data_IF_810116435620
#
_entry.id   IF_810116435620
#
_cell.length_a   1.000
_cell.length_b   1.000
_cell.length_c   1.000
_cell.angle_alpha   90.00
_cell.angle_beta   90.00
_cell.angle_gamma   90.00
#
_symmetry.space_group_name_H-M   'P 1'
#
loop_
_entity.id
_entity.type
_entity.pdbx_description
1 polymer ?
#
# COMPACT_ATOMS: atom_id res chain seq x y z
N UNK A 1 8.45 17.60 -12.53
CA UNK A 1 9.58 17.84 -10.50
C UNK A 1 8.65 16.47 -10.14
N UNK A 2 9.59 15.96 -9.25
CA UNK A 2 9.23 14.49 -8.39
C UNK A 2 8.30 14.52 -7.38
N UNK A 3 7.31 14.03 -7.52
CA UNK A 3 6.58 13.22 -6.11
C UNK A 3 7.37 12.46 -5.10
N UNK A 4 8.38 12.75 -4.08
CA UNK A 4 9.34 12.29 -3.36
C UNK A 4 8.94 11.54 -2.42
N UNK A 5 8.93 9.79 -2.24
CA UNK A 5 8.79 9.67 -0.92
C UNK A 5 9.88 9.24 -0.07
N UNK A 6 9.48 10.23 1.45
CA UNK A 6 10.11 10.59 2.67
C UNK A 6 9.70 9.90 3.47
N UNK A 7 10.94 8.89 4.58
CA UNK A 7 11.00 8.84 5.56
C UNK A 7 11.55 9.05 6.70
N UNK A 8 10.65 9.84 7.38
CA UNK A 8 10.93 10.76 8.41
C UNK A 8 10.10 10.12 9.87
N UNK A 9 10.88 9.59 10.66
CA UNK A 9 10.26 9.01 11.73
C UNK A 9 9.76 7.99 11.83
N UNK A 10 9.75 7.10 10.95
CA UNK A 10 8.81 5.67 10.86
C UNK A 10 7.29 6.24 9.87
N UNK A 11 6.90 7.47 9.37
CA UNK A 11 6.15 7.83 8.80
C UNK A 11 6.49 8.39 6.90
N UNK A 12 5.89 7.40 6.12
CA UNK A 12 5.73 7.51 5.03
C UNK A 12 5.23 9.36 4.57
N UNK A 13 5.81 10.17 4.08
CA UNK A 13 5.73 11.27 3.78
C UNK A 13 5.80 11.44 1.96
N UNK A 14 4.65 12.00 1.05
CA UNK A 14 4.51 11.97 0.02
C UNK A 14 4.98 13.84 -0.48
N UNK A 15 6.08 13.94 -0.86
CA UNK A 15 6.27 15.27 -0.90
C UNK A 15 6.68 15.69 -1.77
N UNK A 16 5.09 16.66 -2.85
CA UNK A 16 5.31 17.15 -4.15
C UNK A 16 6.46 18.64 -3.77
N UNK A 17 6.59 19.09 -4.76
CA UNK A 17 7.37 19.86 -4.87
C UNK A 17 6.77 21.46 -5.19
N UNK A 18 5.04 21.51 -4.57
CA UNK A 18 4.66 22.70 -4.44
C UNK A 18 4.28 23.05 -3.04
N UNK A 19 4.39 24.25 -2.64
CA UNK A 19 4.52 25.26 -1.37
C UNK A 19 3.86 24.38 -0.32
N UNK A 20 4.47 23.43 0.59
CA UNK A 20 3.70 22.56 1.75
C UNK A 20 2.70 23.51 2.97
N UNK A 21 3.64 24.99 3.05
CA UNK A 21 3.21 25.87 3.28
C UNK A 21 1.99 26.28 3.29
N UNK A 22 1.69 26.73 2.26
CA UNK A 22 0.31 26.76 1.93
C UNK A 22 -0.75 25.26 1.84
N UNK A 23 -0.61 24.18 1.76
CA UNK A 23 -0.77 23.02 1.81
C UNK A 23 -1.52 22.41 2.90
N UNK A 24 -0.42 22.72 4.00
CA UNK A 24 -0.72 22.10 5.48
C UNK A 24 -1.60 23.08 6.17
N UNK A 25 -1.61 24.30 6.23
CA UNK A 25 -2.59 24.85 6.63
C UNK A 25 -4.35 24.54 5.94
N UNK A 26 -4.06 23.81 5.29
CA UNK A 26 -5.48 23.51 4.60
C UNK A 26 -6.12 22.18 4.05
N UNK A 27 -4.85 21.44 4.52
CA UNK A 27 -5.12 19.86 3.87
C UNK A 27 -5.41 19.21 5.10
N UNK A 28 -6.60 18.32 5.83
CA UNK A 28 -6.50 16.73 6.62
C UNK A 28 -5.16 15.99 6.44
N UNK A 29 -5.03 15.60 7.63
CA UNK A 29 -3.53 14.94 7.40
C UNK A 29 -3.37 13.90 6.66
N UNK A 30 -1.93 13.94 5.26
CA UNK A 30 -2.19 13.57 4.44
C UNK A 30 -2.18 11.77 5.06
N UNK A 31 -2.93 11.05 4.05
CA UNK A 31 -3.13 9.25 4.15
C UNK A 31 -1.86 8.52 4.06
N UNK A 32 -1.54 7.61 5.15
CA UNK A 32 -0.35 7.44 5.25
C UNK A 32 -0.95 5.94 4.61
N UNK A 33 -0.30 5.98 3.03
CA UNK A 33 0.02 4.89 2.11
C UNK A 33 0.74 3.69 2.07
N UNK A 34 0.64 2.57 2.75
CA UNK A 34 1.63 1.50 3.38
C UNK A 34 1.58 0.17 1.37
N UNK A 35 2.32 0.06 0.90
CA UNK A 35 2.51 -1.34 -0.02
C UNK A 35 3.10 -2.21 -0.03
N UNK A 36 2.82 -3.26 0.78
CA UNK A 36 3.43 -4.46 1.22
C UNK A 36 3.79 -5.02 -0.08
N UNK A 37 2.80 -5.26 -0.98
CA UNK A 37 3.81 -5.94 -2.51
C UNK A 37 4.31 -5.25 -3.29
N UNK A 38 4.72 -4.35 -2.75
CA UNK A 38 5.64 -3.09 -3.99
C UNK A 38 4.58 -2.44 -4.84
N UNK A 39 5.35 -1.74 -5.71
CA UNK A 39 4.26 -1.04 -6.84
C UNK A 39 5.68 -0.72 -7.70
N UNK A 40 4.99 -1.17 -9.13
CA UNK A 40 5.18 -1.21 -10.58
C UNK A 40 5.76 0.20 -10.53
N UNK A 41 5.60 1.24 -9.56
CA UNK A 41 6.28 2.59 -9.75
C UNK A 41 6.86 3.32 -8.25
N UNK A 42 7.22 1.85 -7.88
CA UNK A 42 8.70 2.22 -7.08
C UNK A 42 10.08 1.46 -7.51
N UNK A 43 11.12 2.31 -7.35
CA UNK A 43 12.42 2.01 -7.91
C UNK A 43 13.17 2.33 -6.53
N UNK A 44 14.29 1.37 -6.55
CA UNK A 44 14.95 1.05 -5.22
C UNK A 44 16.23 2.13 -5.77
N UNK A 45 16.69 2.74 -4.73
CA UNK A 45 17.48 3.65 -4.90
C UNK A 45 18.80 2.84 -5.11
N UNK A 46 19.94 3.13 -6.08
CA UNK A 46 20.69 2.75 -6.03
C UNK A 46 21.87 2.60 -4.79
N UNK A 47 22.81 1.70 -4.31
CA UNK A 47 23.76 1.84 -2.96
C UNK A 47 24.56 3.11 -2.73
N UNK A 48 24.97 3.34 -4.23
CA UNK A 48 25.93 4.41 -4.39
C UNK A 48 25.43 5.74 -4.38
N UNK A 49 24.01 6.18 -4.54
CA UNK A 49 23.32 7.08 -4.60
C UNK A 49 23.18 7.12 -3.04
N UNK A 50 22.89 5.97 -2.39
CA UNK A 50 21.93 6.47 -1.06
C UNK A 50 23.07 6.63 -0.35
N UNK A 51 24.29 6.55 0.07
CA UNK A 51 25.28 6.91 0.60
C UNK A 51 25.28 8.35 0.44
N UNK A 52 25.41 9.01 -0.55
CA UNK A 52 25.85 10.20 -1.07
C UNK A 52 24.72 11.16 -0.43
N UNK A 53 23.35 10.79 -0.12
CA UNK A 53 22.29 11.83 -0.13
C UNK A 53 22.26 12.00 1.48
N UNK A 54 22.77 10.95 2.41
CA UNK A 54 23.11 10.69 3.93
C UNK A 54 21.21 10.66 4.37
N UNK A 55 20.16 10.64 3.41
CA UNK A 55 18.89 10.25 3.77
C UNK A 55 18.46 8.64 3.31
N UNK A 56 18.30 8.14 4.33
CA UNK A 56 17.23 7.00 4.59
C UNK A 56 16.32 6.50 3.56
N UNK A 57 16.50 7.14 2.42
CA UNK A 57 15.33 6.83 1.44
C UNK A 57 15.77 5.53 0.92
N UNK A 58 14.62 4.67 0.72
CA UNK A 58 14.93 3.40 -0.14
C UNK A 58 14.20 3.07 -1.14
N UNK A 59 13.65 4.15 -1.91
CA UNK A 59 12.64 4.34 -2.86
C UNK A 59 12.46 5.36 -3.68
N UNK A 60 12.50 5.54 -4.82
CA UNK A 60 11.80 6.53 -5.50
C UNK A 60 10.62 6.33 -6.68
N UNK A 61 9.79 7.27 -6.70
CA UNK A 61 8.64 7.46 -7.62
C UNK A 61 8.85 8.10 -8.63
N UNK A 62 9.39 7.76 -9.69
CA UNK A 62 10.17 8.75 -11.31
C UNK A 62 8.20 8.99 -11.11
N UNK A 63 8.28 10.27 -11.63
CA UNK A 63 7.47 10.93 -12.38
C UNK A 63 7.98 10.47 -13.31
N UNK A 64 6.63 10.28 -14.17
CA UNK A 64 6.82 9.71 -16.10
C UNK A 64 6.10 10.90 -16.41
N UNK A 65 6.79 12.11 -16.36
CA UNK A 65 6.20 13.61 -16.82
C UNK A 65 7.04 13.47 -17.96
N UNK A 66 7.30 11.96 -18.84
CA UNK A 66 8.23 11.78 -20.19
C UNK A 66 6.95 12.43 -20.97
N UNK A 67 7.52 13.29 -21.89
CA UNK A 67 7.26 14.03 -23.36
C UNK A 67 6.78 12.47 -24.12
N UNK A 68 5.77 12.26 -24.02
CA UNK A 68 5.16 11.69 -25.45
C UNK A 68 5.64 12.33 -26.57
N UNK A 69 6.41 11.35 -27.12
CA UNK A 69 7.44 11.44 -28.49
C UNK A 69 6.32 11.45 -29.45
N UNK A 70 5.32 12.21 -30.29
CA UNK A 70 4.16 11.74 -31.37
C UNK A 70 5.14 11.43 -32.69
N UNK A 71 6.45 11.97 -32.86
CA UNK A 71 7.30 11.56 -33.32
C UNK A 71 7.44 10.04 -34.26
N UNK A 72 7.64 9.55 -32.95
CA UNK A 72 8.56 7.73 -32.51
C UNK A 72 7.56 6.75 -32.29
N UNK A 73 6.10 7.78 -31.62
CA UNK A 73 5.19 6.88 -31.11
C UNK A 73 5.67 6.09 -29.79
N UNK A 74 7.04 6.94 -29.58
CA UNK A 74 7.56 6.40 -27.86
C UNK A 74 7.59 7.18 -26.66
N UNK A 75 7.91 6.46 -25.65
CA UNK A 75 8.13 7.38 -24.45
C UNK A 75 10.00 7.32 -24.42
N UNK A 76 10.18 8.82 -24.86
CA UNK A 76 11.35 8.82 -24.21
C UNK A 76 11.81 8.67 -22.91
N UNK A 77 11.87 6.82 -22.64
CA UNK A 77 12.08 6.22 -21.36
C UNK A 77 13.71 6.19 -20.76
N UNK A 78 14.73 6.12 -22.10
CA UNK A 78 16.24 6.05 -21.79
C UNK A 78 16.60 7.71 -21.03
N UNK A 79 16.31 8.85 -21.25
CA UNK A 79 16.66 10.25 -21.13
C UNK A 79 16.09 10.69 -19.31
N UNK A 80 15.55 9.65 -19.00
CA UNK A 80 14.86 9.98 -17.67
C UNK A 80 15.88 10.21 -16.62
N UNK A 81 16.62 11.53 -15.81
CA UNK A 81 17.67 11.73 -15.04
C UNK A 81 17.61 10.86 -13.87
N UNK A 82 16.78 10.36 -13.75
CA UNK A 82 16.26 9.68 -13.01
C UNK A 82 16.86 8.26 -12.61
N UNK A 83 17.17 7.28 -13.91
CA UNK A 83 18.00 6.57 -14.13
C UNK A 83 18.87 6.22 -13.49
N UNK A 84 20.25 7.68 -13.94
CA UNK A 84 21.09 7.67 -13.21
C UNK A 84 21.14 7.13 -11.47
N UNK A 85 19.89 7.48 -10.60
CA UNK A 85 20.34 7.16 -9.03
C UNK A 85 19.30 6.37 -8.75
N UNK A 86 18.52 5.92 -9.41
CA UNK A 86 18.07 4.39 -9.04
C UNK A 86 17.77 3.60 -9.97
N UNK A 87 17.78 1.79 -9.58
CA UNK A 87 17.61 0.80 -10.15
C UNK A 87 16.18 0.70 -11.43
N UNK A 88 16.44 -0.09 -12.68
CA UNK A 88 15.19 0.35 -13.70
C UNK A 88 14.02 -0.85 -12.88
N UNK A 89 14.13 -1.88 -11.80
CA UNK A 89 13.94 -2.73 -11.62
C UNK A 89 12.57 -2.12 -10.90
N UNK A 90 11.24 -2.31 -10.92
CA UNK A 90 10.76 -1.68 -9.67
C UNK A 90 10.68 -2.67 -8.30
N UNK A 91 10.38 -2.18 -7.22
CA UNK A 91 10.17 -2.81 -6.25
C UNK A 91 8.59 -3.84 -6.32
N UNK A 92 8.65 -5.01 -6.60
CA UNK A 92 7.18 -5.50 -7.16
C UNK A 92 7.87 -6.65 -5.98
N UNK A 93 6.94 -7.29 -5.12
CA UNK A 93 7.22 -8.42 -4.44
C UNK A 93 6.39 -9.79 -5.33
N UNK A 94 7.27 -10.67 -6.05
CA UNK A 94 7.04 -11.78 -6.68
C UNK A 94 5.94 -12.56 -5.99
N UNK A 95 5.29 -13.12 -7.21
CA UNK A 95 3.74 -14.13 -6.60
C UNK A 95 4.75 -15.59 -6.53
N UNK A 96 6.35 -15.39 -6.52
CA UNK A 96 6.54 -16.89 -6.58
C UNK A 96 7.12 -17.26 -4.97
N UNK A 97 7.52 -18.87 -5.36
CA UNK A 97 7.70 -19.51 -4.16
C UNK A 97 8.91 -18.61 -3.09
N UNK A 98 10.28 -18.38 -4.04
CA UNK A 98 11.19 -18.70 -3.37
C UNK A 98 11.30 -16.52 -3.31
N UNK A 99 11.41 -16.15 -1.85
CA UNK A 99 10.67 -14.83 -2.07
C UNK A 99 12.11 -14.33 -1.00
N UNK A 100 13.39 -14.67 -0.75
CA UNK A 100 14.03 -14.69 0.05
C UNK A 100 15.05 -13.14 -0.77
N UNK A 101 15.28 -12.98 -1.71
CA UNK A 101 15.53 -11.49 -2.50
C UNK A 101 14.95 -10.56 -1.77
N UNK A 102 13.48 -10.91 -2.17
CA UNK A 102 12.84 -9.34 -1.07
C UNK A 102 12.84 -9.37 0.24
N UNK A 103 12.29 -10.90 1.04
CA UNK A 103 12.56 -10.52 2.38
C UNK A 103 13.77 -10.08 3.07
N UNK A 104 14.90 -9.96 2.37
CA UNK A 104 16.12 -9.67 2.75
C UNK A 104 16.40 -8.18 2.14
N UNK A 105 15.18 -7.66 1.50
CA UNK A 105 15.23 -6.15 0.94
C UNK A 105 15.12 -5.56 1.96
N UNK A 106 16.21 -4.35 2.18
CA UNK A 106 15.61 -3.65 3.87
C UNK A 106 14.28 -2.52 3.11
N UNK A 107 13.71 -2.23 2.63
CA UNK A 107 12.46 -1.69 1.98
C UNK A 107 11.15 -2.84 2.71
N UNK A 108 11.55 -3.51 1.87
CA UNK A 108 9.74 -4.95 2.28
C UNK A 108 10.27 -4.91 4.07
N UNK A 109 11.52 -5.07 4.45
CA UNK A 109 11.62 -5.30 5.97
C UNK A 109 10.80 -4.15 6.70
N UNK A 110 11.18 -2.95 6.02
CA UNK A 110 10.66 -1.05 6.92
C UNK A 110 9.14 -1.26 6.50
N UNK A 111 8.70 -1.89 5.44
CA UNK A 111 7.54 -1.78 4.80
C UNK A 111 6.54 -2.85 6.13
N UNK A 112 6.94 -4.03 6.03
CA UNK A 112 6.48 -5.19 6.38
C UNK A 112 6.28 -4.11 8.47
N UNK A 113 7.44 -3.71 9.08
CA UNK A 113 6.90 -3.27 9.80
C UNK A 113 6.44 -1.93 10.31
N UNK A 114 6.58 -1.40 9.57
CA UNK A 114 5.52 -0.18 9.45
C UNK A 114 3.60 -0.96 9.20
N UNK A 115 3.51 -1.63 8.07
CA UNK A 115 2.06 -2.22 8.14
C UNK A 115 1.48 -3.23 9.24
N UNK A 116 2.37 -3.85 9.93
CA UNK A 116 2.20 -4.45 11.03
C UNK A 116 2.15 -3.66 12.55
N UNK A 117 3.00 -2.44 12.43
CA UNK A 117 2.80 -1.17 13.62
C UNK A 117 1.39 -0.95 13.49
N UNK A 118 0.96 0.05 12.23
CA UNK A 118 -0.76 0.63 12.17
C UNK A 118 -1.27 -0.58 12.47
N UNK A 119 -1.22 -1.65 11.84
CA UNK A 119 -2.54 -2.66 12.15
C UNK A 119 -2.53 -3.15 13.36
N UNK A 120 -1.41 -3.24 14.38
CA UNK A 120 -1.24 -3.02 15.77
C UNK A 120 -1.63 -2.37 16.82
N UNK A 121 -1.75 -1.14 16.26
CA UNK A 121 -2.45 0.25 17.18
C UNK A 121 -3.97 -0.03 16.55
N UNK A 122 -4.49 0.31 15.13
CA UNK A 122 -5.86 0.39 14.60
C UNK A 122 -6.83 -0.21 15.60
N UNK A 123 -7.68 0.57 15.87
CA UNK A 123 -9.19 -0.03 16.61
C UNK A 123 -9.40 -1.00 15.64
N UNK A 124 -10.00 -0.46 14.69
CA UNK A 124 -10.83 -0.61 13.47
C UNK A 124 -9.95 -1.14 11.95
N UNK A 125 -10.15 -1.82 11.26
CA UNK A 125 -9.56 -2.43 10.15
C UNK A 125 -10.71 -3.04 9.29
N UNK A 126 -10.62 -2.21 8.01
CA UNK A 126 -11.39 -2.31 6.67
C UNK A 126 -10.26 -3.25 6.10
N UNK A 127 -11.17 -3.71 5.13
CA UNK A 127 -10.72 -4.33 3.82
C UNK A 127 -11.72 -4.29 2.91
N UNK A 128 -10.87 -3.53 1.47
CA UNK A 128 -11.87 -3.68 0.60
C UNK A 128 -11.57 -4.38 -0.66
N UNK A 129 -12.42 -5.55 -0.98
CA UNK A 129 -12.01 -6.25 -2.20
C UNK A 129 -10.44 -7.13 -2.42
N UNK A 130 -10.00 -7.30 -0.78
CA UNK A 130 -8.84 -8.36 -0.77
C UNK A 130 -9.28 -9.88 -0.30
N UNK A 131 -9.04 -10.70 -0.80
CA UNK A 131 -9.25 -12.29 -0.14
C UNK A 131 -8.39 -12.75 0.76
N UNK A 132 -7.27 -12.05 0.41
CA UNK A 132 -6.03 -12.63 1.53
C UNK A 132 -5.95 -14.30 1.25
N UNK A 133 -5.99 -14.71 -0.06
CA UNK A 133 -5.39 -16.04 -0.77
C UNK A 133 -4.48 -16.94 0.03
N UNK A 134 -4.32 -18.13 0.51
CA UNK A 134 -3.21 -19.18 0.74
C UNK A 134 -1.93 -18.68 0.27
N UNK A 135 -2.04 -18.53 -0.88
CA UNK A 135 -0.91 -18.05 -1.59
C UNK A 135 -0.20 -16.94 -1.58
N UNK A 136 -1.10 -15.66 -0.93
CA UNK A 136 -0.23 -14.42 -0.01
C UNK A 136 0.25 -15.01 1.25
N UNK A 137 1.04 -15.12 1.27
CA UNK A 137 2.06 -16.23 2.70
C UNK A 137 2.55 -15.25 3.52
N UNK A 138 3.23 -13.38 2.59
CA UNK A 138 3.67 -12.72 3.61
C UNK A 138 2.89 -11.83 4.63
N UNK A 139 1.89 -11.19 3.68
CA UNK A 139 0.46 -10.81 3.97
C UNK A 139 -0.46 -11.60 4.93
N UNK A 140 -0.60 -12.66 4.90
CA UNK A 140 -1.15 -13.78 5.98
C UNK A 140 -0.30 -13.67 6.93
N UNK A 141 1.06 -13.85 6.86
CA UNK A 141 1.96 -14.18 8.07
C UNK A 141 1.67 -12.67 8.61
N UNK A 142 2.21 -11.69 8.09
CA UNK A 142 1.62 -10.33 8.92
C UNK A 142 0.70 -9.74 9.50
N UNK A 143 -0.60 -10.62 9.19
CA UNK A 143 -2.24 -10.66 9.62
C UNK A 143 -2.26 -11.62 10.72
N UNK A 144 -1.40 -12.49 10.53
CA UNK A 144 -1.63 -13.43 11.67
C UNK A 144 -0.66 -12.61 12.83
N UNK A 145 0.36 -12.42 12.76
CA UNK A 145 0.87 -11.93 13.59
C UNK A 145 0.34 -10.70 14.45
N UNK A 146 -0.66 -9.96 14.04
CA UNK A 146 -1.78 -9.24 14.39
C UNK A 146 -2.66 -9.44 14.90
N UNK A 147 -3.09 -10.79 14.46
CA UNK A 147 -4.58 -11.54 15.44
C UNK A 147 -3.62 -12.22 16.25
N UNK A 148 -2.57 -12.91 16.72
CA UNK A 148 -1.98 -13.67 17.80
C UNK A 148 -0.99 -12.58 19.07
N UNK A 149 -1.77 -11.39 18.70
CA UNK A 149 -1.35 -10.09 19.80
C UNK A 149 -2.06 -10.41 20.72
N UNK A 150 -1.68 -10.36 21.89
CA UNK A 150 -2.60 -9.71 22.90
C UNK A 150 -3.46 -9.34 23.35
N UNK A 151 -3.14 -7.66 22.68
CA UNK A 151 -4.21 -6.97 22.72
C UNK A 151 -5.21 -7.03 21.25
N UNK A 152 -4.81 -8.14 20.33
CA UNK A 152 -5.81 -8.27 19.62
C UNK A 152 -7.51 -8.14 19.78
N UNK A 153 -7.89 -8.70 21.05
CA UNK A 153 -9.41 -8.92 21.16
C UNK A 153 -10.25 -7.34 21.33
N UNK A 154 -9.39 -6.46 21.06
CA UNK A 154 -10.75 -4.62 20.93
C UNK A 154 -10.46 -4.45 19.68
N UNK A 155 -10.25 -5.27 18.88
CA UNK A 155 -10.23 -4.56 17.35
C UNK A 155 -11.86 -5.29 16.87
N UNK A 156 -12.10 -4.34 16.03
CA UNK A 156 -13.09 -4.75 15.01
C UNK A 156 -12.41 -4.99 13.50
N UNK A 157 -12.75 -6.02 12.78
CA UNK A 157 -12.22 -6.17 11.36
C UNK A 157 -13.44 -5.80 10.38
N UNK A 158 -13.80 -5.14 9.63
CA UNK A 158 -14.86 -5.02 8.45
C UNK A 158 -14.18 -5.93 7.39
N UNK A 159 -14.64 -6.63 6.51
CA UNK A 159 -15.00 -7.24 4.96
C UNK A 159 -15.78 -6.76 4.17
N UNK A 160 -15.71 -6.11 3.01
CA UNK A 160 -16.32 -5.80 2.60
C UNK A 160 -16.08 -6.23 0.68
N UNK A 161 -16.66 -7.68 0.01
CA UNK A 161 -16.25 -7.58 -0.71
C UNK A 161 -17.48 -8.07 -1.90
N UNK A 162 -16.96 -8.47 -2.87
CA UNK A 162 -17.83 -8.66 -4.51
C UNK A 162 -18.20 -9.84 -3.91
N UNK A 163 -19.36 -10.72 -3.54
CA UNK A 163 -19.58 -12.21 -3.20
C UNK A 163 -19.97 -13.24 -4.66
N UNK A 164 -19.39 -13.92 -4.87
CA UNK A 164 -19.54 -15.23 -5.96
C UNK A 164 -19.69 -16.67 -5.11
N UNK A 165 -20.26 -17.20 -6.27
CA UNK A 165 -20.69 -18.60 -6.19
C UNK A 165 -19.20 -19.28 -5.79
N UNK A 166 -18.12 -19.11 -5.82
CA UNK A 166 -16.73 -19.86 -5.29
C UNK A 166 -16.30 -18.55 -4.76
N UNK A 167 -16.29 -18.06 -4.36
CA UNK A 167 -15.89 -16.57 -3.07
C UNK A 167 -14.84 -17.34 -2.01
N UNK A 168 -14.00 -17.35 -1.51
CA UNK A 168 -13.70 -17.50 -0.16
C UNK A 168 -12.91 -16.73 0.53
N UNK A 169 -13.31 -15.41 0.57
CA UNK A 169 -12.85 -13.85 1.12
C UNK A 169 -13.39 -14.50 2.63
N UNK A 170 -14.78 -14.44 2.99
CA UNK A 170 -15.08 -15.04 4.47
C UNK A 170 -14.05 -15.88 4.82
N UNK A 171 -14.08 -16.89 4.66
CA UNK A 171 -13.15 -18.19 5.07
C UNK A 171 -11.75 -17.70 5.01
N UNK A 172 -10.86 -17.46 4.68
CA UNK A 172 -9.69 -16.80 4.50
C UNK A 172 -9.51 -15.70 5.46
N UNK A 173 -10.21 -15.07 5.94
CA UNK A 173 -10.16 -13.71 6.99
C UNK A 173 -10.62 -14.41 8.35
N UNK A 174 -11.61 -15.32 8.54
CA UNK A 174 -11.68 -16.21 9.32
C UNK A 174 -10.58 -17.01 9.69
N UNK A 175 -10.33 -17.35 8.92
CA UNK A 175 -8.74 -18.95 9.00
C UNK A 175 -7.82 -17.63 9.85
N UNK A 176 -7.49 -16.49 9.64
CA UNK A 176 -6.75 -15.66 10.09
C UNK A 176 -7.04 -14.78 11.39
N UNK A 177 -8.21 -14.88 11.80
CA UNK A 177 -8.65 -13.90 13.18
C UNK A 177 -9.73 -14.28 13.30
N UNK A 178 -10.36 -15.15 13.37
CA UNK A 178 -11.20 -16.21 14.27
C UNK A 178 -13.28 -15.88 13.60
N UNK A 179 -13.79 -16.69 13.66
CA UNK A 179 -15.27 -16.20 13.77
C UNK A 179 -16.11 -15.24 14.02
N UNK A 180 -15.38 -14.80 15.43
CA UNK A 180 -16.06 -13.80 16.46
C UNK A 180 -15.46 -12.09 16.51
N UNK A 181 -14.04 -12.35 15.28
CA UNK A 181 -13.48 -10.84 15.30
C UNK A 181 -13.61 -10.54 13.60
N UNK A 182 -14.40 -10.96 12.95
CA UNK A 182 -14.70 -10.57 11.79
C UNK A 182 -16.25 -10.57 11.56
N UNK A 183 -16.53 -9.38 11.17
CA UNK A 183 -18.27 -8.55 10.77
C UNK A 183 -17.93 -8.42 9.06
N UNK A 184 -18.80 -8.68 8.47
CA UNK A 184 -18.95 -9.33 7.01
C UNK A 184 -19.92 -8.06 6.21
N UNK A 185 -19.15 -7.07 5.43
CA UNK A 185 -20.51 -6.35 4.58
C UNK A 185 -20.18 -7.23 2.96
N UNK A 186 -21.24 -7.63 2.90
CA UNK A 186 -21.28 -7.95 1.25
C UNK A 186 -21.89 -7.00 0.32
N UNK A 187 -21.21 -6.31 -0.80
CA UNK A 187 -21.27 -5.60 -1.16
C UNK A 187 -21.20 -5.81 -2.79
N UNK A 188 -22.06 -5.66 -4.02
CA UNK A 188 -21.53 -5.83 -5.02
C UNK A 188 -20.67 -4.75 -5.59
N UNK A 189 -20.17 -4.42 -5.49
CA UNK A 189 -19.01 -3.18 -6.14
C UNK A 189 -18.93 -1.82 -5.40
N UNK A 190 -17.60 -1.83 -5.55
CA UNK A 190 -17.88 -0.33 -5.53
C UNK A 190 -18.50 0.76 -6.62
N UNK A 191 -20.00 1.59 -6.71
CA UNK A 191 -20.92 2.09 -7.45
C UNK A 191 -20.00 3.38 -8.27
N UNK A 192 -19.46 3.23 -9.32
CA UNK A 192 -18.69 4.24 -9.13
C UNK A 192 -19.47 5.46 -10.30
N UNK A 193 -20.37 4.92 -10.80
CA UNK A 193 -21.17 5.25 -12.22
C UNK A 193 -22.26 6.28 -11.69
N UNK A 194 -22.20 7.18 -10.35
CA UNK A 194 -22.99 8.33 -9.80
C UNK A 194 -22.06 8.82 -8.48
N UNK A 195 -21.67 10.11 -8.01
CA UNK A 195 -21.62 10.68 -7.09
C UNK A 195 -22.37 10.35 -5.92
N UNK A 196 -24.02 10.17 -5.98
CA UNK A 196 -24.30 10.02 -5.06
C UNK A 196 -24.55 8.39 -4.69
N UNK A 197 -24.29 7.76 -5.84
CA UNK A 197 -24.07 6.19 -5.78
C UNK A 197 -23.01 5.93 -4.48
N UNK A 198 -21.31 6.55 -4.74
CA UNK A 198 -20.29 6.76 -4.30
C UNK A 198 -20.28 7.21 -2.75
N UNK A 199 -21.21 8.16 -2.86
CA UNK A 199 -21.59 8.76 -1.11
C UNK A 199 -22.13 8.24 -0.46
N UNK A 200 -23.10 6.86 -0.85
CA UNK A 200 -23.65 6.53 -0.47
C UNK A 200 -23.33 4.85 0.21
N UNK A 201 -22.22 4.64 -0.84
CA UNK A 201 -21.65 3.64 -0.74
C UNK A 201 -20.46 3.38 0.94
N UNK A 202 -19.55 5.33 0.95
CA UNK A 202 -18.88 5.36 1.69
C UNK A 202 -19.99 5.78 3.53
N UNK A 203 -21.10 6.12 3.00
CA UNK A 203 -21.81 6.47 4.27
C UNK A 203 -21.98 4.94 4.76
N UNK A 204 -22.58 3.79 4.15
CA UNK A 204 -22.52 2.49 4.47
C UNK A 204 -21.41 1.96 5.12
N UNK A 205 -20.69 2.14 4.80
CA UNK A 205 -19.43 1.55 4.78
C UNK A 205 -18.83 2.44 6.56
N UNK A 206 -19.09 3.72 6.63
CA UNK A 206 -18.68 4.15 7.89
C UNK A 206 -19.63 3.87 8.86
N UNK A 207 -20.90 3.95 8.78
CA UNK A 207 -22.08 3.10 9.62
C UNK A 207 -21.60 1.66 9.90
N UNK A 208 -21.28 1.04 9.39
CA UNK A 208 -20.58 -0.31 9.17
C UNK A 208 -19.48 -0.92 10.50
N UNK A 209 -18.35 0.77 11.26
CA UNK A 209 -17.40 0.49 11.66
C UNK A 209 -17.64 1.28 12.82
#
# INVERSE_FOLDING_TARGET
>A
MPEHIHFKNGRIFIQDARDFNKIKENMPSTPLVLKPHGSIHFYPIKPETAKLINIHWVALHPRFDIGFNPQTMQRDIPDVLSWHFINPVPLIVPPIINKDGYIKNNYCKKIFKLVANELMQAEKIISLGFSIPRSDLHVASLLHIVATNKNFGYKSIGIVYKKSKTDTTPENWIRIFGEKSVDILEENGIPIASTEEFENFWNKLIAFI
#
